data_IF_358553784748
#
_entry.id   IF_358553784748
#
_cell.length_a   1.000
_cell.length_b   1.000
_cell.length_c   1.000
_cell.angle_alpha   90.00
_cell.angle_beta   90.00
_cell.angle_gamma   90.00
#
_symmetry.space_group_name_H-M   'P 1'
#
loop_
_entity.id
_entity.type
_entity.pdbx_description
1 polymer ?
#
# COMPACT_ATOMS: atom_id res chain seq x y z
N UNK A 1 -46.50 18.30 42.42
CA UNK A 1 -46.04 17.22 42.16
C UNK A 1 -45.32 17.31 40.74
N UNK A 2 -44.31 16.80 40.33
CA UNK A 2 -43.15 17.81 39.46
C UNK A 2 -43.63 17.51 37.97
N UNK A 3 -43.51 18.25 37.23
CA UNK A 3 -43.93 18.45 35.89
C UNK A 3 -42.79 17.80 35.06
N UNK A 4 -43.31 18.25 33.74
CA UNK A 4 -42.41 17.83 32.74
C UNK A 4 -41.40 16.31 31.65
N UNK A 5 -41.71 16.11 30.66
CA UNK A 5 -41.32 16.99 29.02
C UNK A 5 -41.69 15.88 28.03
N UNK A 6 -42.37 16.59 26.99
CA UNK A 6 -42.52 15.91 25.85
C UNK A 6 -40.76 16.18 25.06
N UNK A 7 -40.32 15.79 24.25
CA UNK A 7 -39.55 16.08 23.31
C UNK A 7 -39.84 14.83 22.13
N UNK A 8 -39.72 15.51 20.41
CA UNK A 8 -39.49 14.75 19.34
C UNK A 8 -38.30 15.35 19.15
N UNK A 9 -37.52 14.61 18.05
CA UNK A 9 -37.15 15.64 16.61
C UNK A 9 -35.86 15.06 16.38
N UNK A 10 -35.43 14.76 15.12
CA UNK A 10 -35.11 14.74 14.03
C UNK A 10 -33.03 15.41 14.18
N UNK A 11 -32.95 14.52 12.69
CA UNK A 11 -31.07 14.33 12.62
C UNK A 11 -30.64 15.54 12.49
N UNK A 12 -28.86 15.46 12.76
CA UNK A 12 -27.89 16.23 12.05
C UNK A 12 -27.15 15.56 11.78
N UNK A 13 -26.70 15.53 10.79
CA UNK A 13 -24.72 15.34 10.63
C UNK A 13 -23.92 15.42 12.00
N UNK A 14 -23.24 14.61 12.36
CA UNK A 14 -21.84 14.45 13.18
C UNK A 14 -20.26 14.25 11.79
N UNK A 15 -20.08 15.54 11.60
CA UNK A 15 -18.50 15.53 10.94
C UNK A 15 -17.81 15.25 12.05
N UNK A 16 -16.45 15.01 11.20
CA UNK A 16 -15.14 15.44 12.03
C UNK A 16 -14.92 16.11 13.03
N UNK A 17 -14.56 15.87 14.25
CA UNK A 17 -14.15 17.41 15.05
C UNK A 17 -12.91 16.88 15.39
N UNK A 18 -11.72 18.03 14.98
CA UNK A 18 -10.40 18.11 16.19
C UNK A 18 -10.68 19.35 16.75
N UNK A 19 -10.58 19.65 17.55
CA UNK A 19 -10.90 20.85 18.73
C UNK A 19 -9.18 20.92 19.24
N UNK A 20 -8.71 22.06 18.83
CA UNK A 20 -7.20 22.68 18.70
C UNK A 20 -7.82 23.52 19.81
N UNK A 21 -7.41 24.03 21.21
CA UNK A 21 -7.26 25.18 22.06
C UNK A 21 -6.08 26.14 22.24
N UNK A 22 -5.91 26.81 20.76
CA UNK A 22 -4.83 27.90 21.17
C UNK A 22 -5.23 28.78 22.05
N UNK A 23 -4.08 29.15 22.78
CA UNK A 23 -3.75 29.94 23.90
C UNK A 23 -3.74 31.58 23.12
N UNK A 24 -4.55 32.41 23.49
CA UNK A 24 -4.92 33.98 22.62
C UNK A 24 -3.28 34.51 23.02
N UNK A 25 -2.43 34.91 22.45
CA UNK A 25 -1.66 36.22 22.47
C UNK A 25 -1.59 36.84 21.54
N UNK A 26 -1.79 37.97 20.99
CA UNK A 26 -2.53 38.68 19.73
C UNK A 26 -1.01 39.62 19.24
N UNK A 27 -0.49 38.86 18.33
CA UNK A 27 0.47 40.34 17.82
C UNK A 27 0.06 39.81 16.15
N UNK A 28 -0.14 41.31 15.52
CA UNK A 28 -0.30 41.51 14.02
C UNK A 28 0.90 41.26 13.33
N UNK A 29 0.62 40.98 12.53
CA UNK A 29 1.66 40.72 11.17
C UNK A 29 2.77 39.77 11.21
N UNK A 30 2.95 38.99 10.05
CA UNK A 30 3.65 39.20 9.47
C UNK A 30 3.22 37.90 8.12
N UNK A 31 3.37 38.29 7.26
CA UNK A 31 3.08 37.50 5.94
C UNK A 31 2.12 35.93 5.48
N UNK A 32 1.28 36.06 4.90
CA UNK A 32 1.21 34.15 4.86
C UNK A 32 2.28 34.18 3.80
N UNK A 33 3.11 32.93 4.20
CA UNK A 33 3.36 31.95 3.45
C UNK A 33 2.59 31.19 3.06
N UNK A 34 1.34 30.75 2.67
CA UNK A 34 0.85 28.99 2.32
C UNK A 34 1.54 28.61 1.27
N UNK A 35 2.42 28.36 1.69
CA UNK A 35 3.18 26.88 0.52
C UNK A 35 2.06 26.41 0.00
N UNK A 36 2.02 26.56 -1.10
CA UNK A 36 1.14 25.95 -1.85
C UNK A 36 2.20 24.63 -2.33
N UNK A 37 1.78 23.70 -1.33
CA UNK A 37 2.04 22.23 -2.18
C UNK A 37 1.16 22.33 -3.13
N UNK A 38 2.06 22.01 -4.30
CA UNK A 38 1.62 21.93 -5.45
C UNK A 38 1.29 20.56 -5.10
N UNK A 39 0.18 20.15 -5.17
CA UNK A 39 0.15 18.27 -5.56
C UNK A 39 0.53 18.39 -6.88
N UNK A 40 1.79 17.80 -7.10
CA UNK A 40 1.62 17.18 -8.25
C UNK A 40 0.96 16.49 -9.10
N UNK A 41 0.53 16.57 -10.19
CA UNK A 41 -0.30 15.77 -10.37
C UNK A 41 0.05 14.11 -10.41
N UNK A 42 -0.39 13.39 -9.77
CA UNK A 42 0.15 11.89 -9.33
C UNK A 42 0.48 11.66 -10.69
N UNK A 43 1.82 11.09 -10.94
CA UNK A 43 1.88 9.94 -12.31
C UNK A 43 1.17 8.98 -11.92
N UNK A 44 -0.36 8.82 -12.51
CA UNK A 44 -0.71 7.60 -12.68
C UNK A 44 -0.22 6.30 -12.83
N UNK A 45 0.60 6.39 -14.24
CA UNK A 45 1.92 5.00 -14.49
C UNK A 45 2.86 6.05 -13.92
N UNK A 46 3.78 5.26 -13.04
CA UNK A 46 5.22 5.57 -13.21
C UNK A 46 6.05 4.43 -13.74
N UNK A 47 5.64 3.17 -14.29
CA UNK A 47 6.45 2.01 -14.67
C UNK A 47 4.92 1.83 -15.04
N UNK A 48 5.46 1.07 -16.91
CA UNK A 48 4.78 0.26 -17.35
C UNK A 48 5.55 -0.37 -18.67
N UNK A 49 5.70 -1.95 -18.41
CA UNK A 49 6.75 -3.14 -18.87
C UNK A 49 6.48 -2.55 -20.65
N UNK A 50 5.24 -2.84 -21.00
CA UNK A 50 4.91 -2.60 -22.66
C UNK A 50 5.31 -0.94 -22.79
N UNK A 51 6.10 -0.38 -22.30
CA UNK A 51 6.81 1.13 -22.89
C UNK A 51 8.15 1.61 -22.29
N UNK A 52 8.65 0.63 -20.99
CA UNK A 52 9.66 0.63 -20.09
C UNK A 52 10.05 0.11 -20.27
N UNK A 53 10.43 -1.23 -21.08
CA UNK A 53 10.89 -2.58 -20.71
C UNK A 53 10.68 -3.42 -19.55
N UNK A 54 11.34 -4.43 -19.16
CA UNK A 54 11.01 -5.50 -18.35
C UNK A 54 11.39 -5.13 -16.89
N UNK A 55 10.77 -5.32 -16.12
CA UNK A 55 11.05 -5.30 -14.66
C UNK A 55 12.10 -6.66 -14.00
N UNK A 56 12.81 -6.00 -13.37
CA UNK A 56 14.66 -6.76 -13.07
C UNK A 56 13.83 -8.34 -12.78
N UNK A 57 14.23 -8.82 -13.27
CA UNK A 57 14.26 -10.65 -12.64
C UNK A 57 15.27 -10.77 -11.32
N UNK A 58 15.99 -10.19 -11.25
CA UNK A 58 17.21 -10.17 -10.46
C UNK A 58 16.81 -9.51 -9.05
N UNK A 59 16.47 -10.53 -8.10
CA UNK A 59 16.36 -9.87 -6.35
C UNK A 59 17.83 -9.06 -6.18
N UNK A 60 18.85 -9.15 -6.44
CA UNK A 60 19.81 -8.78 -5.87
C UNK A 60 19.83 -7.11 -6.62
N UNK A 61 19.50 -7.23 -7.61
CA UNK A 61 19.36 -5.93 -8.60
C UNK A 61 18.04 -5.31 -9.13
N UNK A 62 17.30 -5.08 -8.08
CA UNK A 62 15.75 -4.26 -8.77
C UNK A 62 15.78 -3.26 -9.17
N UNK A 63 14.79 -2.89 -10.05
CA UNK A 63 14.06 -2.10 -11.12
C UNK A 63 13.64 -0.97 -10.03
N UNK A 64 14.64 -0.08 -10.06
CA UNK A 64 14.54 1.01 -9.37
C UNK A 64 13.76 2.21 -9.50
N UNK A 65 12.38 2.02 -8.85
CA UNK A 65 10.81 3.07 -9.43
C UNK A 65 11.14 4.75 -8.15
N UNK A 66 10.91 5.66 -8.90
CA UNK A 66 10.74 6.82 -8.15
C UNK A 66 9.37 7.49 -8.18
N UNK A 67 9.17 7.18 -6.82
CA UNK A 67 7.77 7.68 -6.15
C UNK A 67 7.50 8.94 -6.20
N UNK A 68 6.17 9.47 -6.17
CA UNK A 68 5.87 10.73 -6.46
C UNK A 68 5.06 10.98 -5.26
N UNK A 69 4.53 11.91 -4.42
CA UNK A 69 3.87 12.01 -3.44
C UNK A 69 1.93 11.71 -4.09
N UNK A 70 1.52 11.14 -4.08
CA UNK A 70 -0.10 10.61 -4.38
C UNK A 70 0.08 9.26 -5.06
N UNK A 71 -0.69 9.13 -5.91
CA UNK A 71 -0.88 7.79 -6.42
C UNK A 71 0.32 7.05 -7.26
N UNK A 72 0.90 6.13 -7.83
CA UNK A 72 1.72 5.65 -8.15
C UNK A 72 1.20 4.25 -8.94
N UNK A 73 1.44 4.18 -10.20
CA UNK A 73 0.78 2.61 -10.78
C UNK A 73 1.94 2.04 -10.84
N UNK A 74 2.23 0.91 -11.00
CA UNK A 74 2.98 -0.13 -11.78
C UNK A 74 2.27 -1.00 -12.44
N UNK A 75 2.64 -1.38 -13.99
CA UNK A 75 2.20 -2.48 -14.44
C UNK A 75 3.35 -3.35 -15.07
N UNK A 76 3.09 -4.23 -14.16
CA UNK A 76 4.19 -5.39 -15.14
C UNK A 76 3.49 -6.72 -15.04
N UNK A 77 4.00 -7.90 -15.79
CA UNK A 77 3.81 -9.39 -16.22
C UNK A 77 4.79 -10.01 -15.67
N UNK A 78 4.22 -11.14 -15.15
CA UNK A 78 5.03 -12.56 -14.70
C UNK A 78 4.76 -13.72 -15.79
N UNK A 79 5.76 -14.72 -16.30
CA UNK A 79 5.59 -15.40 -16.96
C UNK A 79 5.98 -17.12 -16.14
N UNK A 80 5.58 -17.19 -14.98
CA UNK A 80 6.35 -18.24 -14.18
C UNK A 80 7.42 -18.37 -14.02
N UNK A 81 7.94 -19.85 -13.50
CA UNK A 81 9.00 -19.99 -12.95
C UNK A 81 9.19 -21.31 -13.98
N UNK A 82 11.17 -21.35 -14.48
CA UNK A 82 11.11 -22.48 -15.40
C UNK A 82 10.68 -23.35 -14.68
N UNK A 83 10.94 -25.18 -15.54
CA UNK A 83 10.91 -24.82 -16.86
C UNK A 83 9.41 -24.35 -17.52
N UNK A 84 8.49 -24.09 -16.69
CA UNK A 84 7.07 -23.75 -17.47
C UNK A 84 7.05 -22.10 -17.90
N UNK A 85 7.71 -21.36 -17.36
CA UNK A 85 8.06 -20.18 -17.56
C UNK A 85 9.59 -19.54 -17.38
N UNK A 86 9.81 -17.98 -18.46
CA UNK A 86 10.69 -17.45 -18.26
C UNK A 86 10.61 -16.40 -17.94
N UNK A 87 10.48 -16.04 -16.93
CA UNK A 87 10.40 -14.42 -16.47
C UNK A 87 9.02 -14.85 -14.65
N UNK A 88 9.57 -15.43 -14.07
CA UNK A 88 9.51 -16.03 -12.54
C UNK A 88 8.61 -14.95 -11.63
N UNK A 89 9.35 -13.71 -11.47
CA UNK A 89 9.46 -12.77 -10.72
C UNK A 89 10.16 -11.51 -10.90
N UNK A 90 8.87 -10.19 -11.21
CA UNK A 90 9.60 -8.61 -10.79
C UNK A 90 9.91 -8.22 -9.34
N UNK A 91 11.30 -7.78 -9.61
CA UNK A 91 12.04 -7.32 -8.09
C UNK A 91 11.91 -5.95 -8.59
N UNK A 92 11.18 -4.95 -7.84
CA UNK A 92 11.07 -3.51 -8.06
C UNK A 92 11.85 -2.87 -6.16
N UNK A 93 12.59 -1.34 -6.64
CA UNK A 93 12.61 -0.73 -5.01
C UNK A 93 12.36 -0.11 -5.22
N UNK A 94 11.90 0.85 -3.78
CA UNK A 94 11.51 2.27 -4.03
C UNK A 94 12.39 2.64 -3.01
N UNK A 95 11.95 4.36 -2.94
CA UNK A 95 12.13 5.33 -1.54
C UNK A 95 11.50 6.12 -1.12
N UNK A 96 10.50 5.71 0.29
CA UNK A 96 9.43 6.75 0.94
C UNK A 96 10.20 7.20 1.12
N UNK A 97 10.64 9.06 1.46
CA UNK A 97 10.85 10.08 1.28
C UNK A 97 10.88 10.47 3.29
N UNK A 98 11.35 11.39 3.75
CA UNK A 98 10.94 11.56 5.00
C UNK A 98 10.00 12.62 5.07
N UNK A 99 9.28 12.40 5.92
CA UNK A 99 8.09 13.14 6.05
C UNK A 99 7.04 12.26 5.27
N UNK A 100 7.25 11.44 4.51
CA UNK A 100 5.92 11.07 4.14
C UNK A 100 5.50 9.22 4.43
N UNK A 101 4.56 8.85 4.43
CA UNK A 101 4.56 7.62 4.77
C UNK A 101 3.96 6.86 3.20
N UNK A 102 3.40 5.42 3.19
CA UNK A 102 2.66 4.75 2.19
C UNK A 102 1.72 4.44 3.22
N UNK A 103 0.24 4.84 2.69
CA UNK A 103 -1.03 4.54 3.62
C UNK A 103 -1.73 3.20 2.74
N UNK A 104 -1.61 3.09 1.53
CA UNK A 104 -2.32 2.06 0.78
C UNK A 104 -1.34 1.29 -0.31
N UNK A 105 -1.49 0.42 -0.62
CA UNK A 105 -1.00 -0.94 -1.77
C UNK A 105 -1.80 -1.56 -2.07
N UNK A 106 -2.60 -1.34 -3.42
CA UNK A 106 -3.92 -1.86 -4.08
C UNK A 106 -3.62 -2.41 -5.15
N UNK A 107 -3.98 -3.97 -5.07
CA UNK A 107 -3.81 -4.93 -6.10
C UNK A 107 -5.31 -4.36 -7.32
N UNK A 108 -4.77 -3.43 -8.42
CA UNK A 108 -5.28 -2.70 -8.90
C UNK A 108 -6.17 -3.39 -10.26
N UNK A 109 -5.55 -4.66 -10.73
CA UNK A 109 -5.79 -5.04 -11.62
C UNK A 109 -5.09 -6.45 -11.99
N UNK A 110 -5.48 -8.03 -11.68
CA UNK A 110 -4.63 -9.26 -12.49
C UNK A 110 -5.29 -9.44 -13.58
N UNK A 111 -4.74 -10.01 -14.59
CA UNK A 111 -5.24 -10.99 -15.32
C UNK A 111 -4.16 -12.48 -15.91
N UNK A 112 -4.55 -13.65 -15.18
CA UNK A 112 -3.51 -15.00 -14.87
C UNK A 112 -4.51 -16.27 -15.34
N UNK A 113 -4.01 -17.02 -15.97
CA UNK A 113 -4.71 -18.32 -15.66
C UNK A 113 -4.44 -19.16 -14.43
N UNK A 114 -3.05 -18.69 -13.18
CA UNK A 114 -3.07 -19.36 -12.47
C UNK A 114 -3.85 -18.96 -11.42
N UNK A 115 -3.99 -19.49 -10.32
CA UNK A 115 -5.10 -19.90 -9.29
C UNK A 115 -4.48 -18.21 -7.92
N UNK A 116 -3.21 -18.49 -8.06
CA UNK A 116 -3.03 -17.74 -6.90
C UNK A 116 -1.33 -16.64 -7.67
N UNK A 117 -1.12 -15.80 -7.08
CA UNK A 117 -0.18 -15.05 -7.15
C UNK A 117 0.32 -14.40 -5.91
N UNK A 118 1.39 -13.21 -5.69
CA UNK A 118 1.99 -13.12 -4.61
C UNK A 118 2.52 -11.76 -4.77
N UNK A 119 2.76 -10.92 -3.62
CA UNK A 119 3.34 -10.09 -3.65
C UNK A 119 3.76 -9.79 -2.35
N UNK A 120 5.20 -9.16 -1.95
CA UNK A 120 5.48 -8.81 -0.80
C UNK A 120 6.73 -8.14 -0.66
N UNK A 121 6.96 -7.31 0.20
CA UNK A 121 8.27 -6.61 0.53
C UNK A 121 9.34 -6.84 1.61
N UNK A 122 10.63 -6.27 1.54
CA UNK A 122 11.62 -6.36 2.68
C UNK A 122 12.06 -4.88 2.76
N UNK A 123 12.86 -4.42 3.89
CA UNK A 123 13.23 -3.22 3.78
C UNK A 123 15.04 -3.05 3.09
N UNK A 124 15.51 -2.73 2.36
CA UNK A 124 16.56 -2.58 1.67
C UNK A 124 16.50 -2.11 -0.16
N UNK A 125 16.88 -1.72 -0.57
CA UNK A 125 17.25 -1.19 -2.18
C UNK A 125 17.32 -2.81 -3.09
N UNK A 126 17.62 -3.76 -2.35
CA UNK A 126 17.98 -5.76 -3.14
C UNK A 126 17.17 -6.44 -1.50
N UNK A 127 16.82 -7.49 -2.42
CA UNK A 127 16.39 -8.73 -1.68
C UNK A 127 16.97 -9.55 -1.33
N UNK A 128 17.43 -9.57 -0.37
CA UNK A 128 18.46 -10.59 0.14
C UNK A 128 18.35 -11.76 1.34
N UNK A 129 16.85 -12.23 1.22
CA UNK A 129 16.35 -13.42 1.39
C UNK A 129 16.02 -14.59 0.51
N UNK A 130 15.44 -15.60 1.05
CA UNK A 130 15.00 -16.47 0.18
C UNK A 130 13.75 -16.45 -0.22
N UNK A 131 13.35 -16.03 -1.25
CA UNK A 131 12.02 -15.59 -2.06
C UNK A 131 10.50 -17.00 -1.77
N UNK A 132 11.24 -17.92 -1.34
CA UNK A 132 9.99 -19.13 -1.17
C UNK A 132 10.01 -18.89 0.59
N UNK A 133 10.63 -18.27 1.36
CA UNK A 133 10.67 -18.48 3.06
C UNK A 133 9.85 -16.98 3.14
N UNK A 134 8.63 -17.21 4.25
CA UNK A 134 7.83 -15.83 4.65
C UNK A 134 8.77 -15.45 5.46
N UNK A 135 9.84 -15.95 6.52
CA UNK A 135 10.58 -15.01 7.11
C UNK A 135 11.59 -14.14 6.58
N UNK A 136 11.47 -14.12 4.98
CA UNK A 136 12.41 -13.23 4.43
C UNK A 136 11.54 -12.14 4.19
N UNK A 137 10.26 -11.94 4.36
CA UNK A 137 9.95 -10.63 4.13
C UNK A 137 9.54 -9.94 5.11
N UNK A 138 9.22 -9.01 5.23
CA UNK A 138 8.49 -7.93 6.45
C UNK A 138 7.01 -8.32 6.23
N UNK A 139 6.48 -8.33 5.27
CA UNK A 139 4.74 -9.31 4.94
C UNK A 139 4.66 -9.02 3.65
N UNK A 140 3.26 -9.81 3.44
CA UNK A 140 3.49 -10.58 2.08
C UNK A 140 1.84 -10.70 1.85
N UNK A 141 1.27 -11.04 0.90
CA UNK A 141 -0.16 -11.46 0.30
C UNK A 141 -0.09 -12.29 -0.98
N UNK A 142 -1.10 -13.33 -0.64
CA UNK A 142 -1.33 -13.44 -1.93
C UNK A 142 -2.49 -13.06 -2.74
N UNK A 143 -3.09 -13.33 -4.00
CA UNK A 143 -4.30 -12.68 -4.19
C UNK A 143 -4.29 -13.61 -5.67
N UNK A 144 -5.54 -13.33 -6.26
CA UNK A 144 -6.17 -14.65 -7.23
C UNK A 144 -7.19 -15.00 -6.58
N UNK A 145 -7.88 -16.53 -7.23
CA UNK A 145 -9.29 -17.10 -7.05
C UNK A 145 -9.04 -18.16 -6.03
N UNK A 146 -7.72 -18.63 -5.41
CA UNK A 146 -7.30 -19.43 -4.27
C UNK A 146 -6.70 -18.75 -3.76
N UNK A 147 -6.68 -17.67 -3.38
CA UNK A 147 -5.94 -16.64 -2.11
C UNK A 147 -7.02 -16.92 -1.14
N UNK A 148 -6.44 -17.72 0.02
CA UNK A 148 -7.11 -17.44 1.71
C UNK A 148 -7.88 -16.16 1.91
N UNK A 149 -8.59 -15.16 1.26
CA UNK A 149 -8.53 -13.81 1.62
C UNK A 149 -9.13 -13.35 2.57
N UNK A 150 -9.69 -12.31 3.18
CA UNK A 150 -9.23 -12.08 5.00
C UNK A 150 -11.31 -11.28 4.55
N UNK A 151 -11.88 -11.86 3.61
CA UNK A 151 -13.69 -11.96 3.81
C UNK A 151 -14.20 -12.79 4.94
N UNK A 152 -13.51 -13.38 5.41
CA UNK A 152 -13.72 -14.72 6.16
C UNK A 152 -14.34 -16.16 5.42
N UNK A 153 -14.84 -15.54 3.97
CA UNK A 153 -15.81 -16.62 3.27
C UNK A 153 -14.36 -17.56 2.97
N UNK A 154 -15.37 -19.24 2.95
CA UNK A 154 -14.79 -19.63 2.28
C UNK A 154 -15.13 -20.06 0.86
N UNK A 155 -14.87 -19.25 0.34
CA UNK A 155 -14.83 -18.67 -1.41
C UNK A 155 -14.24 -17.92 -1.45
N UNK A 156 -13.16 -17.99 -2.03
CA UNK A 156 -11.64 -17.08 -2.62
C UNK A 156 -12.77 -16.01 -3.59
N UNK A 157 -12.33 -14.90 -3.10
CA UNK A 157 -12.75 -13.85 -3.11
C UNK A 157 -11.80 -12.67 -3.96
N UNK A 158 -11.75 -11.98 -4.85
CA UNK A 158 -10.77 -11.90 -5.43
C UNK A 158 -10.03 -9.93 -4.91
N UNK A 159 -8.86 -10.02 -4.86
CA UNK A 159 -8.30 -8.74 -4.03
C UNK A 159 -8.37 -8.07 -4.67
N UNK A 160 -8.51 -7.88 -5.76
CA UNK A 160 -8.62 -6.46 -7.07
C UNK A 160 -9.84 -5.58 -6.13
N UNK A 161 -8.75 -3.97 -5.89
CA UNK A 161 -9.89 -3.18 -5.54
C UNK A 161 -9.37 -2.89 -3.85
N UNK A 162 -8.66 -4.05 -3.35
CA UNK A 162 -8.18 -4.16 -2.19
C UNK A 162 -6.85 -3.42 -1.53
N UNK A 163 -6.97 -2.56 -0.54
CA UNK A 163 -5.67 -2.38 -0.07
C UNK A 163 -4.72 -3.33 0.99
N UNK A 164 -3.73 -4.19 0.20
CA UNK A 164 -3.31 -5.16 0.83
C UNK A 164 -2.32 -4.56 2.05
N UNK A 165 -1.74 -3.63 2.06
CA UNK A 165 -1.03 -3.23 3.15
C UNK A 165 -1.48 -3.58 4.88
N UNK A 166 -2.51 -3.13 4.95
CA UNK A 166 -3.11 -4.17 6.03
C UNK A 166 -3.05 -5.60 6.56
N UNK A 167 -3.38 -6.44 5.29
CA UNK A 167 -3.57 -7.60 5.33
C UNK A 167 -1.73 -8.07 5.30
N UNK A 168 -1.15 -7.76 4.54
CA UNK A 168 0.33 -7.91 4.72
C UNK A 168 1.11 -8.02 6.24
N UNK A 169 0.23 -6.91 6.77
CA UNK A 169 0.78 -6.74 8.25
C UNK A 169 0.62 -7.82 9.18
N UNK A 170 -1.01 -8.70 9.10
CA UNK A 170 -1.54 -9.30 10.06
C UNK A 170 -0.87 -10.69 10.47
N UNK A 171 -0.57 -11.07 11.12
CA UNK A 171 0.16 -12.64 10.91
C UNK A 171 -0.39 -13.67 10.64
N UNK A 172 -2.13 -13.50 10.92
CA UNK A 172 -3.10 -14.46 10.27
C UNK A 172 -3.17 -14.78 8.52
N UNK A 173 -2.77 -13.37 8.14
CA UNK A 173 -2.91 -13.65 6.72
C UNK A 173 -1.77 -13.57 6.42
N UNK A 174 -0.16 -12.91 7.16
CA UNK A 174 1.31 -13.30 6.56
C UNK A 174 1.74 -14.05 7.10
N UNK A 175 1.31 -15.68 7.55
CA UNK A 175 1.82 -16.59 8.90
C UNK A 175 3.33 -16.38 8.34
N UNK A 176 4.66 -16.15 9.13
CA UNK A 176 5.71 -16.23 9.68
C UNK A 176 6.48 -15.21 8.95
N UNK A 177 6.05 -14.21 8.50
CA UNK A 177 6.71 -12.69 8.02
C UNK A 177 7.18 -12.29 9.62
N UNK A 178 8.00 -11.38 8.91
CA UNK A 178 9.24 -10.58 10.44
C UNK A 178 8.66 -9.55 10.77
N UNK A 179 7.52 -8.97 10.31
CA UNK A 179 6.41 -7.99 10.52
C UNK A 179 6.68 -6.59 10.27
N UNK A 180 5.59 -5.64 10.31
CA UNK A 180 5.86 -4.54 10.05
C UNK A 180 4.52 -3.70 10.65
N UNK A 181 4.47 -1.97 10.72
CA UNK A 181 3.08 -1.83 11.16
C UNK A 181 2.82 -0.81 9.62
N UNK A 182 1.64 -0.44 9.87
CA UNK A 182 0.94 0.07 8.93
C UNK A 182 0.92 1.89 9.14
N UNK A 183 1.07 3.23 8.89
CA UNK A 183 1.61 2.71 7.45
C UNK A 183 3.45 2.70 7.06
N UNK A 184 3.42 2.40 6.21
CA UNK A 184 5.01 2.03 5.65
C UNK A 184 5.52 3.41 5.74
N UNK A 185 6.55 3.52 6.94
CA UNK A 185 7.25 4.97 7.24
C UNK A 185 7.95 5.46 6.45
N UNK A 186 8.91 6.04 6.09
CA UNK A 186 9.62 6.79 5.37
C UNK A 186 11.11 5.33 5.53
N UNK A 187 11.75 5.07 4.21
CA UNK A 187 12.82 4.02 3.54
C UNK A 187 12.81 3.71 2.54
N UNK A 188 13.78 2.92 2.32
CA UNK A 188 13.46 1.96 1.39
C UNK A 188 13.75 0.58 1.53
N UNK A 189 12.80 0.22 0.40
CA UNK A 189 12.21 -0.94 0.41
C UNK A 189 11.96 -1.85 -1.02
N UNK A 190 12.14 -2.92 -1.04
CA UNK A 190 11.96 -4.17 -2.36
C UNK A 190 11.30 -5.01 -1.97
#
# INVERSE_FOLDING_TARGET
MLARDCWLQFFNRKGINMHYTPVTKKSLFSAAVCALLAAAPAKAIIFDEAVSGDLSNNKAAPTALTLTPGLNSVIGTVAGFPPEGTDPQDWVSFTIPAGFVMTSYVNSKYVSTDEQGFTGFQSGSAFSGDEFVAGSYAGYAHFGFAATNPDGNPVPASTVGVNLLPLMANPSFAPGATGFTPPLAAGTYT
#
